data_IF_127194622201
#
_entry.id   IF_127194622201
#
_cell.length_a   1.000
_cell.length_b   1.000
_cell.length_c   1.000
_cell.angle_alpha   90.00
_cell.angle_beta   90.00
_cell.angle_gamma   90.00
#
_symmetry.space_group_name_H-M   'P 1'
#
loop_
_entity.id
_entity.type
_entity.pdbx_description
1 polymer ?
#
# COMPACT_ATOMS: atom_id res chain seq x y z
N UNK A 1 13.59 21.77 -7.67
CA UNK A 1 12.09 21.92 -6.36
C UNK A 1 11.58 21.23 -7.38
N UNK A 2 11.11 19.53 -6.39
CA UNK A 2 10.19 19.51 -6.87
C UNK A 2 9.25 18.92 -5.71
N UNK A 3 8.32 19.41 -5.72
CA UNK A 3 7.53 20.00 -4.95
C UNK A 3 6.33 18.58 -5.16
N UNK A 4 6.91 17.50 -4.62
CA UNK A 4 6.03 16.57 -4.60
C UNK A 4 4.87 16.31 -3.63
N UNK A 5 3.76 15.78 -4.18
CA UNK A 5 2.89 16.38 -3.48
C UNK A 5 2.09 14.68 -3.25
N UNK A 6 2.08 13.85 -4.45
CA UNK A 6 1.66 12.48 -3.65
C UNK A 6 2.65 11.64 -4.75
N UNK A 7 2.72 10.22 -4.30
CA UNK A 7 3.52 9.56 -4.77
C UNK A 7 2.58 7.61 -4.56
N UNK A 8 2.64 7.86 -6.03
CA UNK A 8 1.85 6.66 -5.83
C UNK A 8 2.46 5.62 -6.65
N UNK A 9 2.55 4.32 -5.49
CA UNK A 9 3.19 3.14 -6.09
C UNK A 9 2.17 1.41 -6.36
N UNK A 10 1.98 1.09 -7.95
CA UNK A 10 1.60 -0.11 -7.72
C UNK A 10 2.24 -1.09 -7.67
N UNK A 11 2.31 -2.38 -6.55
CA UNK A 11 2.96 -3.10 -6.46
C UNK A 11 1.95 -4.25 -6.42
N UNK A 12 2.51 -5.69 -6.79
CA UNK A 12 1.99 -7.13 -6.54
C UNK A 12 2.25 -7.32 -5.20
N UNK A 13 0.78 -7.46 -4.73
CA UNK A 13 0.65 -7.81 -2.82
C UNK A 13 0.06 -9.35 -3.06
N UNK A 14 1.35 -9.88 -2.43
CA UNK A 14 1.49 -11.32 -2.08
C UNK A 14 0.46 -11.74 -1.18
N UNK A 15 0.36 -10.77 -0.06
CA UNK A 15 -0.95 -11.06 0.76
C UNK A 15 -1.89 -10.98 0.18
N UNK A 16 -2.84 -10.36 -0.67
CA UNK A 16 -3.71 -10.20 -1.60
C UNK A 16 -3.84 -10.91 -3.05
N UNK A 17 -2.48 -11.62 -3.61
CA UNK A 17 -2.25 -12.07 -4.32
C UNK A 17 -2.39 -11.08 -5.58
N UNK A 18 -2.57 -9.79 -5.18
CA UNK A 18 -3.43 -8.75 -6.44
C UNK A 18 -2.96 -7.39 -6.28
N UNK A 19 -2.69 -7.07 -7.54
CA UNK A 19 -2.43 -5.02 -7.66
C UNK A 19 -2.76 -4.10 -6.51
N UNK A 20 -2.06 -3.53 -5.92
CA UNK A 20 -2.14 -2.82 -4.40
C UNK A 20 -1.80 -1.65 -4.84
N UNK A 21 -2.08 -0.75 -4.92
CA UNK A 21 -1.40 0.61 -4.98
C UNK A 21 -1.25 1.37 -3.19
N UNK A 22 0.34 1.94 -3.31
CA UNK A 22 0.35 2.15 -2.04
C UNK A 22 0.49 4.01 -2.37
N UNK A 23 -0.30 4.78 -1.82
CA UNK A 23 -0.49 6.35 -2.04
C UNK A 23 0.09 6.75 -0.54
N UNK A 24 1.58 7.72 -0.83
CA UNK A 24 2.17 8.87 0.22
C UNK A 24 1.89 9.97 -0.10
N UNK A 25 1.50 10.54 0.63
CA UNK A 25 1.47 11.90 0.72
C UNK A 25 2.82 12.80 1.27
N UNK A 26 3.18 14.00 0.81
CA UNK A 26 3.52 14.67 1.13
C UNK A 26 3.84 15.27 3.14
N UNK A 27 3.14 15.29 3.24
CA UNK A 27 2.52 15.14 5.07
C UNK A 27 2.78 13.73 5.69
N UNK A 28 3.31 12.94 4.79
CA UNK A 28 3.39 11.99 5.39
C UNK A 28 2.37 10.33 5.79
N UNK A 29 1.26 10.74 5.41
CA UNK A 29 0.06 9.78 5.39
C UNK A 29 0.49 9.27 4.35
N UNK A 30 0.02 8.03 4.70
CA UNK A 30 0.14 6.61 3.81
C UNK A 30 -1.44 5.86 3.50
N UNK A 31 -1.97 5.52 2.39
CA UNK A 31 -3.25 5.32 2.09
C UNK A 31 -2.99 3.89 1.26
N UNK A 32 -3.62 2.72 1.27
CA UNK A 32 -3.15 1.21 0.67
C UNK A 32 -4.66 0.82 0.46
N UNK A 33 -4.64 0.66 -1.05
CA UNK A 33 -5.78 0.72 -2.01
C UNK A 33 -6.67 -0.86 -1.37
N UNK A 34 -5.48 -1.85 -0.69
CA UNK A 34 -5.84 -3.37 -0.92
C UNK A 34 -7.05 -2.84 1.21
N UNK A 35 -5.79 -2.05 1.83
CA UNK A 35 -6.52 -1.78 3.49
C UNK A 35 -7.78 -1.20 3.04
N UNK A 36 -7.99 -0.29 2.57
CA UNK A 36 -9.44 0.29 2.46
C UNK A 36 -10.20 -0.61 1.71
N UNK A 37 -10.14 -1.52 0.95
CA UNK A 37 -10.86 -2.60 0.54
C UNK A 37 -10.84 -3.75 1.56
N UNK A 38 -10.28 -4.10 1.90
CA UNK A 38 -9.80 -5.20 2.92
C UNK A 38 -10.14 -5.20 4.32
N UNK A 39 -9.95 -4.26 5.09
CA UNK A 39 -9.85 -3.46 6.49
C UNK A 39 -11.55 -3.52 6.79
N UNK A 40 -12.22 -3.07 5.82
CA UNK A 40 -13.92 -3.01 6.02
C UNK A 40 -14.76 -3.80 5.28
N UNK A 41 -14.41 -4.84 5.05
CA UNK A 41 -14.83 -5.73 3.71
C UNK A 41 -16.34 -5.62 3.58
N UNK A 42 -17.20 -5.39 2.26
CA UNK A 42 -18.38 -5.99 2.33
C UNK A 42 -19.17 -7.38 1.95
N UNK A 43 -19.78 -7.83 2.27
CA UNK A 43 -20.32 -9.12 1.69
C UNK A 43 -19.40 -9.57 0.45
N UNK A 44 -20.01 -8.59 -1.02
CA UNK A 44 -19.02 -8.88 -2.10
C UNK A 44 -17.88 -9.25 -1.91
N UNK A 45 -17.35 -7.83 -1.09
CA UNK A 45 -15.83 -8.00 -1.71
C UNK A 45 -14.99 -9.60 -0.56
N UNK A 46 -15.79 -10.14 0.63
CA UNK A 46 -15.53 -11.04 1.29
C UNK A 46 -15.48 -12.25 0.27
N UNK A 47 -16.39 -12.25 -0.82
CA UNK A 47 -16.49 -13.29 -1.53
C UNK A 47 -15.57 -13.42 -2.71
N UNK A 48 -15.12 -12.11 -3.12
CA UNK A 48 -14.00 -12.38 -3.78
C UNK A 48 -12.51 -12.44 -3.09
N UNK A 49 -12.52 -11.73 -1.64
CA UNK A 49 -11.47 -12.01 -1.06
C UNK A 49 -11.52 -13.90 -0.95
N UNK A 50 -11.80 -14.73 -0.99
CA UNK A 50 -12.26 -16.22 -0.54
C UNK A 50 -11.94 -16.91 -2.03
N UNK A 51 -12.38 -15.93 -3.17
CA UNK A 51 -12.14 -16.67 -4.51
C UNK A 51 -10.52 -16.07 -4.64
N UNK A 52 -10.11 -15.45 -3.88
CA UNK A 52 -9.08 -14.74 -4.25
C UNK A 52 -7.51 -15.70 -3.38
N UNK A 53 -8.13 -16.18 -2.26
CA UNK A 53 -7.23 -16.62 -1.50
C UNK A 53 -7.25 -18.57 -1.56
N UNK A 54 -7.91 -18.76 -2.06
CA UNK A 54 -7.88 -20.03 -2.96
C UNK A 54 -7.04 -20.11 -4.64
N UNK A 55 -7.52 -18.57 -5.14
CA UNK A 55 -6.01 -19.10 -5.67
C UNK A 55 -5.13 -18.51 -5.71
N UNK A 56 -4.70 -17.52 -4.22
CA UNK A 56 -3.08 -17.54 -3.58
C UNK A 56 -2.66 -18.64 -3.34
N UNK A 57 -3.57 -19.78 -2.51
CA UNK A 57 -3.31 -21.16 -1.98
C UNK A 57 -3.34 -20.76 -0.46
N UNK A 58 -3.43 -19.62 -0.05
CA UNK A 58 -3.11 -19.00 1.20
C UNK A 58 -4.28 -18.31 1.74
N UNK A 59 -4.41 -17.44 3.33
CA UNK A 59 -5.48 -17.13 3.77
C UNK A 59 -5.01 -15.35 2.94
N UNK A 60 -5.80 -14.32 2.57
CA UNK A 60 -5.33 -13.27 2.12
C UNK A 60 -5.63 -12.73 3.86
N UNK A 61 -4.27 -12.63 4.28
CA UNK A 61 -3.89 -11.48 5.56
C UNK A 61 -3.56 -10.39 5.29
N UNK A 62 -4.61 -9.30 4.97
CA UNK A 62 -3.73 -8.08 5.03
C UNK A 62 -3.90 -7.18 6.50
N UNK A 63 -2.08 -7.05 6.94
CA UNK A 63 -2.24 -6.57 8.18
C UNK A 63 -2.49 -5.47 8.36
N UNK A 64 -2.55 -4.69 7.19
CA UNK A 64 -3.62 -3.15 7.15
C UNK A 64 -2.09 -1.78 6.86
N UNK A 65 -2.34 -0.49 7.20
CA UNK A 65 -1.49 0.13 6.71
C UNK A 65 0.08 0.64 7.58
N UNK A 66 -0.48 -0.91 8.29
CA UNK A 66 1.62 -1.36 9.04
C UNK A 66 2.28 -2.41 8.58
N UNK A 67 1.38 -2.64 7.42
CA UNK A 67 2.22 -3.81 6.20
C UNK A 67 3.94 -3.05 6.23
N UNK A 68 4.88 -3.85 6.52
CA UNK A 68 6.16 -3.83 6.31
C UNK A 68 6.32 -3.09 5.01
N UNK A 69 5.71 -3.50 3.89
CA UNK A 69 6.34 -2.77 2.35
C UNK A 69 5.59 -1.34 2.37
N UNK A 70 4.34 -1.19 3.44
CA UNK A 70 4.05 0.20 3.10
C UNK A 70 4.28 1.08 4.12
N UNK A 71 5.28 0.69 5.30
CA UNK A 71 5.98 1.73 5.96
C UNK A 71 7.31 1.37 5.05
N UNK A 72 8.38 0.84 4.48
CA UNK A 72 9.45 0.69 3.74
C UNK A 72 9.27 1.03 2.64
N UNK A 73 8.20 1.21 2.03
CA UNK A 73 7.60 2.12 0.61
C UNK A 73 7.58 3.72 1.12
N UNK A 74 6.83 3.81 1.97
CA UNK A 74 6.86 5.14 2.98
C UNK A 74 8.38 5.92 3.38
N UNK A 75 9.17 5.08 4.03
CA UNK A 75 10.08 5.61 4.74
C UNK A 75 11.55 5.65 3.57
N UNK A 76 11.09 4.89 1.70
CA UNK A 76 11.66 5.20 1.20
C UNK A 76 11.77 6.60 0.55
N UNK A 77 9.92 6.92 0.20
CA UNK A 77 9.92 8.22 -0.15
C UNK A 77 10.73 9.35 0.32
N UNK A 78 9.70 9.02 2.25
CA UNK A 78 10.21 10.37 2.60
C UNK A 78 12.01 10.75 2.58
N UNK A 79 12.59 9.62 2.69
CA UNK A 79 14.38 9.73 2.96
C UNK A 79 14.64 10.31 1.36
N UNK A 80 14.13 9.87 0.47
CA UNK A 80 14.65 10.32 -1.09
C UNK A 80 14.20 11.82 -1.18
N UNK A 81 13.13 11.95 -0.68
CA UNK A 81 12.66 13.72 -0.38
C UNK A 81 13.05 14.70 0.58
N UNK A 82 13.57 14.52 1.57
CA UNK A 82 14.42 14.77 2.39
C UNK A 82 15.89 14.95 2.16
N UNK A 83 16.12 13.89 1.26
CA UNK A 83 17.64 13.94 0.61
C UNK A 83 17.66 14.81 -0.51
N UNK A 84 16.87 14.94 -1.26
CA UNK A 84 16.96 15.83 -1.91
C UNK A 84 17.04 17.67 -1.94
N UNK A 85 16.16 17.23 -0.47
CA UNK A 85 16.21 18.99 -0.32
C UNK A 85 17.85 19.05 0.66
N UNK A 86 18.14 18.07 1.01
CA UNK A 86 19.77 18.78 1.80
C UNK A 86 20.65 18.83 0.96
N UNK A 87 20.71 18.84 0.04
CA UNK A 87 21.98 18.99 -1.68
C UNK A 87 21.64 19.76 -2.29
N UNK A 88 21.03 21.50 -1.44
CA UNK A 88 20.72 22.19 -2.26
C UNK A 88 21.44 23.56 -1.30
#
# INVERSE_FOLDING_TARGET
>A
MVDWQITACTILCEAVCDEITIIVKDDGSVRCTAYDIYGSPSRDTLKEMSKRAKKCGHGLKCEGPLCHRVISYRDKIMNEERGQNESA
#
